data_IF_026902422261
#
_entry.id   IF_026902422261
#
_cell.length_a   1.000
_cell.length_b   1.000
_cell.length_c   1.000
_cell.angle_alpha   90.00
_cell.angle_beta   90.00
_cell.angle_gamma   90.00
#
_symmetry.space_group_name_H-M   'P 1'
#
loop_
_entity.id
_entity.type
_entity.pdbx_description
1 polymer ?
#
# COMPACT_ATOMS: atom_id res chain seq x y z
N UNK A 1 -9.30 23.32 11.00
CA UNK A 1 -7.75 22.57 11.93
C UNK A 1 -7.32 21.95 11.02
N UNK A 2 -5.68 21.86 10.06
CA UNK A 2 -5.62 21.13 9.24
C UNK A 2 -5.23 20.31 10.40
N UNK A 3 -5.23 19.04 10.47
CA UNK A 3 -4.42 18.02 10.57
C UNK A 3 -3.54 17.16 9.74
N UNK A 4 -2.48 18.00 9.34
CA UNK A 4 -1.26 17.45 8.09
C UNK A 4 -0.85 15.93 8.81
N UNK A 5 -1.11 15.18 8.04
CA UNK A 5 0.02 14.37 7.99
C UNK A 5 1.09 15.03 8.18
N UNK A 6 1.94 14.03 9.72
CA UNK A 6 3.10 14.27 9.96
C UNK A 6 4.54 14.11 8.43
N UNK A 7 4.12 14.73 7.41
CA UNK A 7 5.66 14.73 6.65
C UNK A 7 6.70 15.76 6.59
N UNK A 8 7.55 15.19 7.37
CA UNK A 8 8.52 15.95 7.61
C UNK A 8 9.12 17.04 6.22
N UNK A 9 9.20 16.52 5.28
CA UNK A 9 9.01 16.91 3.53
C UNK A 9 8.39 18.58 3.69
N UNK A 10 7.04 18.45 4.22
CA UNK A 10 6.01 19.93 3.96
C UNK A 10 6.21 20.95 5.14
N UNK A 11 6.28 20.40 6.14
CA UNK A 11 6.93 21.39 7.07
C UNK A 11 8.22 21.15 7.57
N UNK A 12 9.47 20.88 7.32
CA UNK A 12 10.14 21.03 7.89
C UNK A 12 11.30 21.93 7.70
N UNK A 13 10.96 22.63 6.90
CA UNK A 13 12.06 23.88 5.88
C UNK A 13 11.71 25.48 6.22
N UNK A 14 12.15 26.31 7.10
CA UNK A 14 12.26 27.66 7.21
C UNK A 14 11.97 28.02 6.01
N UNK A 15 12.56 27.79 5.00
CA UNK A 15 12.33 27.80 3.61
C UNK A 15 12.45 26.99 2.62
N UNK A 16 10.81 26.59 2.22
CA UNK A 16 10.47 25.48 1.41
C UNK A 16 11.08 25.91 -0.03
N UNK A 17 12.65 24.83 -0.26
CA UNK A 17 13.11 24.28 -1.28
C UNK A 17 12.15 24.19 -2.68
N UNK A 18 12.06 25.10 -3.24
CA UNK A 18 11.18 25.35 -4.92
C UNK A 18 11.48 23.68 -5.03
N UNK A 19 10.82 22.79 -5.44
CA UNK A 19 11.11 21.33 -5.29
C UNK A 19 11.08 21.33 -7.14
N UNK A 20 12.63 21.24 -7.55
CA UNK A 20 12.54 21.55 -9.00
C UNK A 20 13.10 20.46 -9.80
N UNK A 21 11.59 19.34 -9.39
CA UNK A 21 11.18 18.15 -9.87
C UNK A 21 12.56 17.29 -9.96
N UNK A 22 13.98 17.78 -9.37
CA UNK A 22 14.73 16.40 -8.86
C UNK A 22 14.95 15.74 -8.39
N UNK A 23 13.86 15.78 -7.36
CA UNK A 23 13.81 13.80 -6.29
C UNK A 23 12.84 13.40 -6.97
N UNK A 24 13.97 12.20 -7.09
CA UNK A 24 13.08 11.17 -7.74
C UNK A 24 11.53 10.60 -6.29
N UNK A 25 10.65 10.65 -7.38
CA UNK A 25 9.25 10.24 -6.96
C UNK A 25 9.33 9.11 -5.74
N UNK A 26 10.05 7.94 -6.34
CA UNK A 26 10.69 6.52 -5.76
C UNK A 26 11.41 6.93 -4.56
N UNK A 27 12.12 7.64 -4.37
CA UNK A 27 13.07 8.09 -3.53
C UNK A 27 11.68 8.97 -2.14
N UNK A 28 10.78 9.85 -2.21
CA UNK A 28 9.90 10.06 -1.34
C UNK A 28 8.99 9.40 -1.44
N UNK A 29 8.77 8.14 -2.40
CA UNK A 29 7.52 6.74 -1.34
C UNK A 29 8.42 6.25 -0.31
N UNK A 30 9.80 5.51 -0.51
CA UNK A 30 10.79 4.64 0.52
C UNK A 30 11.05 5.95 2.05
N UNK A 31 10.94 7.42 1.87
CA UNK A 31 11.58 7.99 2.87
C UNK A 31 10.27 8.62 3.24
N UNK A 32 9.07 8.06 2.89
CA UNK A 32 7.35 9.17 3.26
C UNK A 32 7.35 7.27 4.27
N UNK A 33 7.16 6.32 3.98
CA UNK A 33 6.90 5.08 4.71
C UNK A 33 7.94 5.22 5.59
N UNK A 34 9.00 5.31 5.25
CA UNK A 34 10.22 5.27 6.69
C UNK A 34 9.69 6.38 7.72
N UNK A 35 9.63 7.59 7.53
CA UNK A 35 8.85 8.79 8.27
C UNK A 35 7.49 8.09 8.88
N UNK A 36 6.54 7.82 8.28
CA UNK A 36 5.51 7.31 9.06
C UNK A 36 5.44 6.20 9.93
N UNK A 37 6.66 4.93 9.57
CA UNK A 37 6.84 3.62 10.21
C UNK A 37 7.65 4.26 11.75
N UNK A 38 8.37 5.30 11.66
CA UNK A 38 9.06 5.97 12.94
C UNK A 38 8.17 6.68 13.44
N UNK A 39 7.61 7.99 12.86
CA UNK A 39 6.54 8.93 13.79
C UNK A 39 4.95 8.80 13.69
N UNK A 40 4.91 7.55 13.05
CA UNK A 40 3.36 8.00 12.68
C UNK A 40 2.76 9.24 11.85
N UNK A 41 1.63 9.17 11.77
CA UNK A 41 0.58 9.99 11.07
C UNK A 41 0.89 11.10 11.37
N UNK A 42 1.41 11.48 13.12
CA UNK A 42 1.16 13.02 13.57
C UNK A 42 0.45 12.33 15.27
N UNK A 43 -0.07 13.76 16.31
CA UNK A 43 -0.30 13.38 17.42
C UNK A 43 -1.87 12.60 17.69
N UNK A 44 -2.21 12.75 16.87
CA UNK A 44 -3.88 11.75 16.63
C UNK A 44 -3.40 10.14 16.55
N UNK A 45 -2.20 9.65 16.19
CA UNK A 45 -2.02 8.26 15.59
C UNK A 45 -1.20 7.92 17.04
N UNK A 46 -2.75 6.34 16.82
CA UNK A 46 -2.59 5.53 18.34
C UNK A 46 -1.41 4.28 18.22
N UNK A 47 -1.36 3.88 16.78
CA UNK A 47 -0.34 2.71 16.21
C UNK A 47 0.89 2.71 17.00
N UNK A 48 1.60 1.71 17.44
CA UNK A 48 2.61 1.62 17.70
C UNK A 48 3.54 1.22 16.24
N UNK A 49 4.95 1.20 16.49
CA UNK A 49 5.81 1.06 15.23
C UNK A 49 5.55 -0.12 14.63
N UNK A 50 5.71 -1.35 15.60
CA UNK A 50 4.94 -2.71 15.21
C UNK A 50 3.69 -2.98 14.16
N UNK A 51 2.79 -2.08 14.63
CA UNK A 51 1.25 -2.16 13.87
C UNK A 51 1.78 -1.26 12.49
N UNK A 52 2.88 -0.46 12.70
CA UNK A 52 2.56 0.72 11.24
C UNK A 52 3.98 0.23 10.64
N UNK A 53 4.74 -0.93 10.69
CA UNK A 53 5.71 -1.89 10.02
C UNK A 53 4.13 -2.51 9.04
N UNK A 54 3.42 -3.63 9.65
CA UNK A 54 2.09 -4.19 9.55
C UNK A 54 1.33 -3.52 8.29
N UNK A 55 1.46 -2.37 8.57
CA UNK A 55 0.13 -2.11 7.78
C UNK A 55 0.99 -1.54 6.57
N UNK A 56 1.90 -1.29 6.44
CA UNK A 56 3.13 -0.39 5.35
C UNK A 56 3.10 -1.82 4.69
N UNK A 57 3.23 -3.30 5.22
CA UNK A 57 3.84 -4.59 4.66
C UNK A 57 2.50 -5.18 3.67
N UNK A 58 0.94 -4.42 4.30
CA UNK A 58 0.36 -5.19 3.66
C UNK A 58 -0.34 -3.62 2.40
N UNK A 59 0.20 -2.95 2.85
CA UNK A 59 -0.24 -1.31 1.90
C UNK A 59 0.92 -1.68 0.21
N UNK A 60 1.69 -2.35 0.79
CA UNK A 60 2.77 -2.49 -0.19
C UNK A 60 2.46 -4.28 -0.99
N UNK A 61 1.81 -5.11 -0.11
CA UNK A 61 1.01 -6.09 -1.00
C UNK A 61 -0.25 -5.74 -1.64
N UNK A 62 -1.20 -4.86 -1.31
CA UNK A 62 -2.50 -4.64 -2.08
C UNK A 62 -1.52 -3.54 -2.96
N UNK A 63 -0.66 -2.56 -2.78
CA UNK A 63 -0.44 -2.16 -3.86
C UNK A 63 0.28 -2.26 -4.85
N UNK A 64 1.13 -3.43 -4.72
CA UNK A 64 1.57 -4.24 -6.30
C UNK A 64 0.75 -4.93 -6.96
N UNK A 65 -0.69 -5.48 -6.30
CA UNK A 65 -1.53 -5.86 -7.50
C UNK A 65 -2.72 -5.21 -7.07
N UNK A 66 -3.00 -3.77 -7.49
CA UNK A 66 -3.99 -2.60 -6.66
C UNK A 66 -5.19 -3.04 -7.61
N UNK A 67 -5.00 -2.93 -9.58
CA UNK A 67 -5.92 -2.94 -9.80
C UNK A 67 -7.04 -4.35 -10.20
N UNK A 68 -6.12 -5.65 -9.85
CA UNK A 68 -7.01 -6.47 -9.78
C UNK A 68 -7.52 -7.12 -7.89
N UNK A 69 -6.66 -6.55 -7.15
CA UNK A 69 -7.01 -6.36 -5.98
C UNK A 69 -8.83 -5.55 -6.07
N UNK A 70 -8.58 -4.68 -6.16
CA UNK A 70 -9.76 -3.70 -6.26
C UNK A 70 -11.03 -4.33 -7.20
N UNK A 71 -10.74 -5.02 -8.07
CA UNK A 71 -11.81 -5.63 -8.99
C UNK A 71 -12.26 -6.89 -8.40
N UNK A 72 -11.13 -7.04 -7.57
CA UNK A 72 -11.62 -8.74 -6.76
C UNK A 72 -12.36 -8.27 -5.29
N UNK A 73 -12.39 -7.25 -4.98
CA UNK A 73 -12.58 -6.28 -3.51
C UNK A 73 -14.24 -5.77 -3.92
N UNK A 74 -14.74 -5.41 -5.26
CA UNK A 74 -15.65 -4.80 -5.59
C UNK A 74 -16.43 -6.03 -5.70
N UNK A 75 -15.82 -6.75 -6.67
CA UNK A 75 -17.01 -7.92 -6.66
C UNK A 75 -17.52 -9.19 -5.59
N UNK A 76 -16.77 -8.47 -4.74
CA UNK A 76 -17.19 -9.53 -3.45
C UNK A 76 -17.48 -8.83 -2.21
N UNK A 77 -17.97 -7.34 -2.38
CA UNK A 77 -18.84 -6.11 -1.50
C UNK A 77 -17.60 -6.38 -0.32
N UNK A 78 -16.40 -6.56 -0.59
CA UNK A 78 -15.59 -5.90 0.74
C UNK A 78 -15.17 -4.18 0.27
N UNK A 79 -15.26 -3.49 1.03
CA UNK A 79 -14.99 -1.91 1.53
C UNK A 79 -13.60 -1.61 2.00
N UNK A 80 -13.21 -2.70 2.63
CA UNK A 80 -11.60 -2.44 3.05
C UNK A 80 -10.92 -3.75 2.95
N UNK A 81 -9.50 -4.21 2.89
CA UNK A 81 -8.94 -4.95 2.87
C UNK A 81 -7.60 -5.17 3.82
N UNK A 82 -7.90 -6.42 4.59
CA UNK A 82 -7.09 -6.58 5.97
C UNK A 82 -6.38 -7.67 5.20
N UNK A 83 -5.64 -8.86 5.57
CA UNK A 83 -4.61 -9.40 5.53
C UNK A 83 -5.55 -10.74 5.26
N UNK A 84 -6.75 -11.22 5.96
CA UNK A 84 -7.71 -11.98 5.62
C UNK A 84 -8.03 -11.82 3.88
N UNK A 85 -9.03 -10.82 3.79
CA UNK A 85 -8.98 -10.48 2.52
C UNK A 85 -7.62 -11.01 1.38
N UNK A 86 -6.69 -10.07 1.75
CA UNK A 86 -5.43 -10.36 0.86
C UNK A 86 -4.86 -11.96 0.64
N UNK A 87 -5.16 -12.51 1.53
CA UNK A 87 -5.03 -13.86 1.33
C UNK A 87 -5.91 -15.17 0.46
N UNK A 88 -7.06 -14.43 0.84
CA UNK A 88 -8.45 -15.03 -0.07
C UNK A 88 -8.45 -14.78 -1.22
N UNK A 89 -7.91 -13.24 -1.70
CA UNK A 89 -7.14 -12.86 -3.27
C UNK A 89 -6.44 -13.71 -3.59
N UNK A 90 -5.28 -13.80 -2.58
CA UNK A 90 -4.42 -15.04 -3.74
C UNK A 90 -4.76 -16.01 -3.58
N UNK A 91 -5.74 -16.48 -2.92
CA UNK A 91 -6.06 -17.89 -3.30
C UNK A 91 -6.97 -18.13 -4.35
N UNK A 92 -7.71 -17.16 -4.74
CA UNK A 92 -8.84 -16.95 -5.92
C UNK A 92 -8.39 -16.74 -6.78
N UNK A 93 -6.92 -15.96 -7.00
CA UNK A 93 -6.01 -15.82 -7.88
C UNK A 93 -5.24 -16.98 -8.50
N UNK A 94 -4.56 -18.03 -7.64
CA UNK A 94 -3.93 -18.86 -7.58
C UNK A 94 -4.92 -20.10 -8.21
N UNK A 95 -6.17 -20.34 -8.03
CA UNK A 95 -7.22 -20.88 -8.53
C UNK A 95 -7.11 -20.71 -9.70
N UNK A 96 -7.50 -19.76 -10.38
CA UNK A 96 -7.61 -19.59 -11.90
C UNK A 96 -6.58 -19.49 -12.41
N UNK A 97 -5.30 -19.17 -12.20
CA UNK A 97 -4.03 -19.43 -13.11
C UNK A 97 -4.07 -20.83 -13.00
N UNK A 98 -4.25 -21.66 -12.11
CA UNK A 98 -4.05 -23.17 -12.15
C UNK A 98 -5.27 -23.40 -13.37
N UNK A 99 -6.64 -23.03 -13.30
CA UNK A 99 -7.48 -23.50 -14.44
C UNK A 99 -7.13 -23.13 -15.55
N UNK A 100 -6.86 -21.98 -15.99
CA UNK A 100 -6.17 -21.33 -17.05
C UNK A 100 -4.81 -22.59 -17.26
N UNK A 101 -3.91 -22.48 -16.70
CA UNK A 101 -2.97 -23.55 -17.17
C UNK A 101 -3.46 -25.13 -17.49
N UNK A 102 -4.23 -25.67 -16.67
CA UNK A 102 -5.02 -26.77 -17.17
C UNK A 102 -5.33 -26.96 -18.31
N UNK A 103 -6.21 -25.63 -18.67
CA UNK A 103 -6.71 -25.83 -20.26
C UNK A 103 -5.70 -25.66 -21.22
N UNK A 104 -4.88 -24.91 -20.90
CA UNK A 104 -3.69 -24.94 -22.02
C UNK A 104 -3.36 -25.88 -22.44
N UNK A 105 -2.84 -27.35 -21.50
CA UNK A 105 -2.35 -28.32 -21.60
C UNK A 105 -2.89 -29.41 -22.03
N UNK A 106 -4.64 -29.07 -22.16
CA UNK A 106 -5.22 -30.50 -22.50
C UNK A 106 -5.52 -30.20 -24.10
N UNK A 107 -5.36 -29.17 -24.65
CA UNK A 107 -5.29 -28.65 -26.10
C UNK A 107 -3.86 -29.06 -27.12
N UNK A 108 -2.57 -29.71 -26.10
CA UNK A 108 -1.34 -30.18 -26.88
C UNK A 108 -1.45 -31.39 -26.90
#
# INVERSE_FOLDING_TARGET
MNQGTANYYTYGFDNPKLDEGKYDKKLHGLSDVVNYISEGTGVADKTNFLERINISILGGLVSAQYDDIKKWANMNNYNTIGYKEYFKYRIYKFNINSYKNSRRNMYK
#
